data_IF_353154538584
#
_entry.id   IF_353154538584
#
_cell.length_a   1.000
_cell.length_b   1.000
_cell.length_c   1.000
_cell.angle_alpha   90.00
_cell.angle_beta   90.00
_cell.angle_gamma   90.00
#
_symmetry.space_group_name_H-M   'P 1'
#
loop_
_entity.id
_entity.type
_entity.pdbx_description
1 polymer ?
#
# COMPACT_ATOMS: atom_id res chain seq x y z
N UNK A 1 25.55 13.93 13.59
CA UNK A 1 24.25 13.71 14.33
C UNK A 1 23.25 14.61 14.30
N UNK A 2 22.52 14.89 13.19
CA UNK A 2 21.43 15.55 12.87
C UNK A 2 20.30 15.09 13.72
N UNK A 3 19.82 16.01 14.65
CA UNK A 3 18.65 16.00 15.72
C UNK A 3 17.64 15.64 14.57
N UNK A 4 17.22 15.09 13.67
CA UNK A 4 15.63 14.91 13.35
C UNK A 4 14.47 14.65 14.02
N UNK A 5 13.83 15.83 14.22
CA UNK A 5 12.36 16.65 15.16
C UNK A 5 11.59 15.54 15.30
N UNK A 6 11.36 15.09 16.60
CA UNK A 6 10.22 13.74 16.80
C UNK A 6 8.85 14.01 16.35
N UNK A 7 8.47 15.00 15.27
CA UNK A 7 7.33 14.89 14.58
C UNK A 7 7.33 14.53 13.30
N UNK A 8 8.50 14.45 12.50
CA UNK A 8 8.15 13.91 11.49
C UNK A 8 8.30 12.16 11.34
N UNK A 9 8.52 11.98 12.29
CA UNK A 9 8.35 10.24 12.45
C UNK A 9 7.27 9.91 12.66
N UNK A 10 6.40 10.97 13.69
CA UNK A 10 4.61 10.87 14.58
C UNK A 10 3.89 10.43 12.74
N UNK A 11 4.51 11.13 11.35
CA UNK A 11 3.31 10.39 10.50
C UNK A 11 3.66 9.16 9.24
N UNK A 12 4.80 8.67 9.75
CA UNK A 12 5.53 7.74 8.89
C UNK A 12 4.73 6.30 9.10
N UNK A 13 4.25 6.23 10.51
CA UNK A 13 3.98 4.79 11.47
C UNK A 13 1.75 4.88 10.98
N UNK A 14 1.29 6.01 10.58
CA UNK A 14 0.18 6.36 10.11
C UNK A 14 0.05 5.85 9.13
N UNK A 15 0.78 5.69 8.13
CA UNK A 15 1.11 5.16 6.52
C UNK A 15 0.68 4.01 6.67
N UNK A 16 1.14 2.85 7.63
CA UNK A 16 1.17 1.55 7.54
C UNK A 16 0.22 0.64 8.36
N UNK A 17 -0.48 2.01 9.48
CA UNK A 17 -1.58 1.39 10.61
C UNK A 17 -2.12 2.40 11.75
N UNK A 18 -3.48 3.57 11.31
CA UNK A 18 -4.14 4.26 11.55
C UNK A 18 -4.52 4.92 12.87
N UNK A 19 -4.68 5.78 13.21
CA UNK A 19 -5.66 6.34 14.54
C UNK A 19 -5.06 7.52 15.35
N UNK A 20 -5.33 8.74 16.18
CA UNK A 20 -6.65 8.95 15.85
C UNK A 20 -6.60 10.97 16.07
N UNK A 21 -7.29 11.27 16.10
CA UNK A 21 -8.05 13.14 16.50
C UNK A 21 -7.03 13.50 17.32
N UNK A 22 -6.54 14.40 17.13
CA UNK A 22 -7.17 16.06 17.54
C UNK A 22 -6.54 17.01 16.84
N UNK A 23 -7.31 18.44 17.22
CA UNK A 23 -6.82 19.69 16.55
C UNK A 23 -7.36 20.37 15.26
N UNK A 24 -8.34 20.67 14.59
CA UNK A 24 -8.77 21.58 14.54
C UNK A 24 -10.49 22.10 14.00
N UNK A 25 -10.83 22.74 14.46
CA UNK A 25 -12.27 23.59 14.37
C UNK A 25 -12.35 24.31 12.97
N UNK A 26 -12.53 23.97 11.73
CA UNK A 26 -12.11 25.45 10.98
C UNK A 26 -12.77 24.92 9.37
N UNK A 27 -13.90 25.63 9.09
CA UNK A 27 -14.61 25.49 7.77
C UNK A 27 -14.99 24.75 6.89
N UNK A 28 -16.07 24.58 6.74
CA UNK A 28 -16.71 24.23 5.46
C UNK A 28 -16.02 24.38 4.44
N UNK A 29 -16.36 23.20 3.46
CA UNK A 29 -16.33 23.13 1.79
C UNK A 29 -16.85 21.59 1.35
N UNK A 30 -17.81 21.42 0.54
CA UNK A 30 -17.63 20.44 -0.14
C UNK A 30 -16.77 20.30 -1.63
N UNK A 31 -15.85 19.29 -1.16
CA UNK A 31 -15.27 19.50 -2.59
C UNK A 31 -15.87 17.85 -3.74
N UNK A 32 -16.30 17.93 -4.74
CA UNK A 32 -16.64 17.56 -5.90
C UNK A 32 -15.69 16.08 -5.68
N UNK A 33 -15.95 14.70 -5.51
CA UNK A 33 -14.96 13.74 -6.53
C UNK A 33 -15.16 13.74 -7.68
N UNK A 34 -14.19 14.24 -8.15
CA UNK A 34 -14.17 13.75 -9.49
C UNK A 34 -13.82 12.46 -9.95
N UNK A 35 -15.07 11.95 -10.77
CA UNK A 35 -15.06 10.40 -11.22
C UNK A 35 -13.22 10.31 -12.03
N UNK A 36 -12.28 9.34 -11.41
CA UNK A 36 -11.29 8.45 -12.46
C UNK A 36 -12.00 8.35 -13.97
N UNK A 37 -12.13 8.60 -14.91
CA UNK A 37 -12.10 8.53 -16.25
C UNK A 37 -11.40 7.69 -16.45
N UNK A 38 -11.73 6.44 -16.75
CA UNK A 38 -11.19 4.99 -17.44
C UNK A 38 -10.75 5.51 -19.07
N UNK A 39 -9.60 5.45 -19.02
CA UNK A 39 -8.73 5.34 -20.28
C UNK A 39 -7.95 3.99 -20.87
N UNK A 40 -8.17 3.79 -21.93
CA UNK A 40 -7.58 2.48 -22.40
C UNK A 40 -7.86 2.64 -24.14
N UNK A 41 -7.15 2.22 -24.70
CA UNK A 41 -5.46 1.29 -24.46
C UNK A 41 -5.07 1.84 -25.64
N UNK A 42 -3.03 1.17 -25.46
CA UNK A 42 -2.37 1.06 -26.64
C UNK A 42 -0.86 -0.01 -26.18
N UNK A 43 -1.26 -0.81 -27.36
CA UNK A 43 -0.19 -1.62 -27.82
C UNK A 43 0.59 -2.36 -26.80
N UNK A 44 0.95 -3.62 -26.76
CA UNK A 44 1.24 -4.75 -25.34
C UNK A 44 0.63 -5.09 -24.58
N UNK A 45 0.16 -6.26 -24.61
CA UNK A 45 -0.77 -7.41 -23.84
C UNK A 45 -0.96 -6.76 -22.48
N UNK A 46 0.02 -5.62 -21.62
CA UNK A 46 -0.19 -5.25 -20.86
C UNK A 46 -2.21 -4.93 -19.74
N UNK A 47 -1.95 -5.41 -18.43
CA UNK A 47 -2.96 -5.81 -17.90
C UNK A 47 -2.88 -4.87 -17.15
N UNK A 48 -4.03 -3.69 -16.61
CA UNK A 48 -4.00 -3.08 -15.42
C UNK A 48 -4.98 -3.27 -14.58
N UNK A 49 -4.73 -3.88 -13.40
CA UNK A 49 -5.26 -4.03 -12.05
C UNK A 49 -4.99 -3.02 -11.17
N UNK A 50 -6.60 -2.45 -10.70
CA UNK A 50 -6.70 -1.58 -9.03
C UNK A 50 -6.76 -2.37 -8.50
N UNK A 51 -6.27 -2.29 -7.10
CA UNK A 51 -6.88 -2.79 -5.82
C UNK A 51 -6.23 -1.61 -4.61
N UNK A 52 -7.54 -1.71 -4.26
CA UNK A 52 -7.09 -0.83 -2.92
C UNK A 52 -7.21 -1.79 -1.56
N UNK A 53 -5.58 -1.35 -0.80
CA UNK A 53 -5.97 -1.99 0.61
C UNK A 53 -6.38 -1.17 1.30
N UNK A 54 -6.84 -1.61 2.31
CA UNK A 54 -7.59 -0.45 3.41
C UNK A 54 -6.43 -1.11 4.57
N UNK A 55 -5.75 -0.78 5.51
CA UNK A 55 -5.00 -0.73 6.52
C UNK A 55 -5.23 -0.61 8.07
N UNK A 56 -5.30 -1.58 8.58
CA UNK A 56 -5.39 -1.53 9.77
C UNK A 56 -4.36 -1.45 10.75
N UNK A 57 -4.45 -1.86 12.03
CA UNK A 57 -3.42 -1.32 13.59
C UNK A 57 -2.56 -3.01 12.46
N UNK A 58 -0.97 -2.84 12.78
CA UNK A 58 -0.50 -4.17 12.35
C UNK A 58 -0.92 -5.46 13.56
N UNK A 59 -1.03 -6.86 12.68
CA UNK A 59 -1.63 -7.99 13.85
C UNK A 59 -0.17 -8.12 14.26
N UNK A 60 0.96 -7.87 14.50
CA UNK A 60 2.01 -8.10 15.25
C UNK A 60 3.15 -6.89 15.12
N UNK A 61 4.05 -6.71 15.87
CA UNK A 61 4.78 -5.79 15.70
C UNK A 61 4.41 -4.69 16.53
N UNK A 62 5.69 -3.59 16.74
CA UNK A 62 4.80 -2.47 17.65
C UNK A 62 5.16 -0.91 16.14
N UNK A 63 3.75 -0.66 16.10
CA UNK A 63 3.53 0.36 15.39
C UNK A 63 4.51 1.53 15.03
N UNK A 64 4.83 2.11 16.26
CA UNK A 64 5.57 2.99 16.64
C UNK A 64 7.30 3.06 16.33
N UNK A 65 7.76 2.03 16.56
CA UNK A 65 9.10 1.89 15.94
C UNK A 65 9.63 1.26 14.77
N UNK A 66 10.30 1.98 13.95
CA UNK A 66 10.62 2.00 13.24
C UNK A 66 13.00 1.68 13.25
N UNK A 67 12.85 1.01 14.19
CA UNK A 67 14.30 0.70 14.53
C UNK A 67 14.80 -0.33 13.85
N UNK A 68 15.93 -0.67 13.46
CA UNK A 68 16.33 -1.21 12.62
C UNK A 68 16.33 -3.25 13.19
N UNK A 69 15.93 -3.72 12.18
CA UNK A 69 15.65 -5.34 12.94
C UNK A 69 13.81 -5.43 13.28
N UNK A 70 13.44 -4.14 13.47
CA UNK A 70 11.70 -4.40 13.82
C UNK A 70 10.99 -4.49 12.59
N UNK A 71 9.78 -5.38 13.08
CA UNK A 71 9.28 -6.08 11.76
C UNK A 71 7.89 -5.83 12.15
N UNK A 72 7.03 -5.07 11.28
CA UNK A 72 5.96 -5.48 11.37
C UNK A 72 4.96 -6.23 10.26
N UNK A 73 3.33 -6.77 10.77
CA UNK A 73 2.96 -7.58 9.68
C UNK A 73 1.17 -7.21 9.95
N UNK A 74 0.56 -7.13 8.73
CA UNK A 74 -0.58 -6.82 8.16
C UNK A 74 -0.88 -7.30 7.77
N UNK A 75 -2.49 -7.92 8.17
CA UNK A 75 -3.74 -8.69 7.41
C UNK A 75 -4.48 -7.39 6.96
N UNK A 76 -5.10 -7.15 5.94
CA UNK A 76 -5.73 -5.84 5.06
C UNK A 76 -6.89 -6.24 4.28
N UNK A 77 -7.60 -5.54 4.47
CA UNK A 77 -8.91 -6.04 3.22
C UNK A 77 -8.79 -5.66 2.02
N UNK A 78 -8.59 -6.49 0.88
CA UNK A 78 -8.67 -5.60 -0.50
C UNK A 78 -9.91 -6.09 -1.25
N UNK A 79 -9.83 -4.59 -2.18
CA UNK A 79 -10.99 -3.86 -2.99
C UNK A 79 -10.52 -4.04 -3.78
N UNK A 80 -11.46 -4.37 -4.92
CA UNK A 80 -11.77 -3.93 -6.49
C UNK A 80 -13.18 -3.82 -6.93
N UNK A 81 -12.88 -2.20 -7.54
CA UNK A 81 -14.20 -1.75 -7.96
C UNK A 81 -15.16 -0.82 -7.15
N UNK A 82 -14.39 -0.83 -6.06
CA UNK A 82 -15.55 -0.71 -4.53
C UNK A 82 -15.83 -1.48 -3.88
N UNK A 83 -15.69 -3.08 -4.34
CA UNK A 83 -16.23 -4.11 -3.47
C UNK A 83 -15.31 -4.98 -2.90
N UNK A 84 -15.38 -5.49 -1.60
CA UNK A 84 -14.18 -6.52 -1.17
C UNK A 84 -14.63 -7.51 -1.72
N UNK A 85 -12.72 -7.72 -2.56
CA UNK A 85 -12.51 -8.57 -3.76
C UNK A 85 -11.20 -9.61 -2.74
N UNK A 86 -11.08 -9.61 -1.75
CA UNK A 86 -10.47 -10.43 -1.02
C UNK A 86 -9.25 -9.92 -0.08
N UNK A 87 -8.51 -10.22 0.49
CA UNK A 87 -7.02 -9.58 1.48
C UNK A 87 -6.00 -9.34 0.75
N UNK A 88 -4.90 -8.90 2.12
CA UNK A 88 -3.59 -8.88 1.63
C UNK A 88 -2.68 -9.66 3.03
N UNK A 89 -1.65 -9.74 3.05
CA UNK A 89 -0.77 -10.17 4.00
C UNK A 89 0.64 -9.39 3.36
N UNK A 90 0.89 -8.29 4.38
CA UNK A 90 1.99 -7.51 4.22
C UNK A 90 2.87 -7.40 5.60
N UNK A 91 4.03 -7.67 4.94
CA UNK A 91 5.27 -7.46 5.97
C UNK A 91 6.71 -6.35 5.98
N UNK A 92 6.54 -5.77 6.82
CA UNK A 92 7.78 -4.62 6.36
C UNK A 92 8.60 -5.34 7.34
N UNK A 93 10.24 -4.95 7.08
CA UNK A 93 11.12 -5.02 8.24
C UNK A 93 11.79 -3.52 8.14
N UNK A 94 12.25 -3.11 9.06
CA UNK A 94 13.28 -1.79 8.88
C UNK A 94 14.26 -2.95 9.30
N UNK A 95 15.45 -1.53 8.27
CA UNK A 95 17.19 -1.83 8.14
C UNK A 95 17.81 -0.50 8.46
N UNK A 96 18.99 -0.78 8.85
CA UNK A 96 19.83 0.00 9.28
C UNK A 96 20.01 1.35 7.90
N UNK A 97 19.77 2.57 8.10
CA UNK A 97 19.82 3.58 7.47
C UNK A 97 18.74 4.16 6.88
N UNK A 98 17.41 4.06 7.62
CA UNK A 98 16.50 4.21 7.40
C UNK A 98 15.65 3.61 6.03
N UNK A 99 16.03 2.46 5.94
CA UNK A 99 15.50 1.72 4.53
C UNK A 99 14.09 0.83 5.36
N UNK A 100 14.03 -0.21 4.38
CA UNK A 100 12.80 -1.31 4.63
C UNK A 100 13.11 -2.26 3.43
N UNK A 101 12.26 -3.58 4.30
CA UNK A 101 12.36 -4.60 3.07
C UNK A 101 10.50 -4.60 3.01
N UNK A 102 9.76 -5.14 2.26
CA UNK A 102 8.54 -5.28 2.23
C UNK A 102 8.34 -6.94 1.16
N UNK A 103 7.66 -7.40 1.59
CA UNK A 103 6.81 -8.50 0.77
C UNK A 103 5.53 -8.46 1.42
N UNK A 104 4.59 -8.25 0.10
CA UNK A 104 3.06 -8.21 0.62
C UNK A 104 2.67 -9.72 -0.75
N UNK A 105 1.61 -10.35 0.22
CA UNK A 105 0.96 -11.22 -0.98
C UNK A 105 -0.80 -11.14 -0.91
N UNK A 106 -0.89 -10.35 -2.05
CA UNK A 106 -2.72 -9.92 -2.25
C UNK A 106 -3.28 -11.46 -3.22
N UNK A 107 -4.95 -11.48 -2.18
CA UNK A 107 -5.17 -12.98 -2.57
C UNK A 107 -6.61 -11.88 -2.98
N UNK A 108 -7.01 -12.46 -4.20
CA UNK A 108 -8.09 -12.00 -5.09
C UNK A 108 -9.02 -13.15 -5.09
N UNK A 109 -10.35 -13.10 -4.40
CA UNK A 109 -11.47 -14.26 -4.50
C UNK A 109 -11.96 -14.46 -6.55
N UNK A 110 -11.44 -15.88 -6.36
CA UNK A 110 -11.74 -16.26 -7.61
C UNK A 110 -10.84 -15.85 -8.60
N UNK A 111 -9.82 -15.34 -8.40
CA UNK A 111 -8.97 -14.63 -8.70
C UNK A 111 -7.35 -14.94 -8.71
N UNK A 112 -7.05 -15.55 -7.95
CA UNK A 112 -6.09 -15.97 -7.60
C UNK A 112 -4.85 -15.13 -6.84
N UNK A 113 -3.53 -14.99 -6.75
CA UNK A 113 -2.69 -14.36 -6.02
C UNK A 113 -1.66 -13.77 -6.41
N UNK A 114 -1.52 -12.22 -6.46
CA UNK A 114 0.19 -11.77 -6.56
C UNK A 114 0.49 -11.27 -5.83
N UNK A 115 2.45 -11.25 -5.36
CA UNK A 115 3.19 -11.23 -5.01
C UNK A 115 4.22 -10.58 -5.21
N UNK A 116 4.27 -8.97 -4.30
CA UNK A 116 5.51 -8.27 -4.81
C UNK A 116 6.24 -8.35 -3.18
N UNK A 117 7.35 -8.01 -3.45
CA UNK A 117 8.63 -7.83 -2.90
C UNK A 117 9.76 -6.67 -3.14
N UNK A 118 10.35 -6.06 -1.94
CA UNK A 118 11.07 -5.37 -2.42
C UNK A 118 11.79 -4.45 -1.17
N UNK A 119 13.16 -3.33 -1.42
CA UNK A 119 13.45 -2.69 -0.71
C UNK A 119 13.47 -1.26 -1.09
N UNK A 120 13.14 -0.21 -0.09
CA UNK A 120 12.90 1.36 -0.44
C UNK A 120 13.23 2.24 1.17
N UNK A 121 13.51 3.20 0.61
CA UNK A 121 13.48 4.35 1.79
C UNK A 121 12.37 4.37 2.81
N UNK A 122 12.61 4.78 3.73
CA UNK A 122 11.40 5.22 4.56
C UNK A 122 10.56 6.75 4.34
N UNK A 123 11.74 7.65 4.06
CA UNK A 123 11.48 8.85 3.50
C UNK A 123 10.78 8.67 2.63
N UNK A 124 10.25 7.43 1.32
CA UNK A 124 9.87 7.51 0.35
C UNK A 124 8.53 6.88 0.65
N UNK A 125 7.96 7.14 1.69
CA UNK A 125 6.51 6.08 1.77
C UNK A 125 5.65 7.11 1.66
N UNK A 126 5.47 8.30 1.59
CA UNK A 126 4.85 9.05 1.44
C UNK A 126 4.35 9.56 -0.08
N UNK A 127 5.83 9.39 -0.78
CA UNK A 127 5.65 9.45 -2.38
C UNK A 127 5.01 7.41 -2.78
N UNK A 128 4.83 8.06 -4.19
CA UNK A 128 4.41 6.30 -4.80
C UNK A 128 5.87 5.64 -5.04
N UNK A 129 5.54 4.55 -4.49
CA UNK A 129 6.42 3.19 -4.37
C UNK A 129 6.36 2.77 -5.61
N UNK A 130 7.38 1.69 -6.29
CA UNK A 130 6.99 0.34 -7.19
C UNK A 130 8.22 -0.13 -6.88
N UNK A 131 7.06 -1.55 -7.13
CA UNK A 131 8.21 -2.85 -7.11
C UNK A 131 7.73 -3.76 -8.05
N UNK A 132 8.56 -4.56 -8.20
CA UNK A 132 8.58 -5.95 -9.17
C UNK A 132 7.48 -7.04 -8.73
N UNK A 133 6.15 -7.12 -9.56
CA UNK A 133 5.12 -8.25 -9.01
C UNK A 133 5.05 -9.53 -10.09
N UNK A 134 5.33 -10.38 -8.99
CA UNK A 134 5.09 -11.33 -9.55
C UNK A 134 3.63 -12.36 -9.58
N UNK A 135 2.84 -12.76 -10.47
CA UNK A 135 1.59 -13.25 -10.33
C UNK A 135 1.81 -14.68 -9.67
N UNK A 136 1.65 -15.20 -8.17
CA UNK A 136 1.34 -16.46 -7.97
C UNK A 136 0.43 -17.76 -8.34
N UNK A 137 -0.73 -17.32 -8.41
CA UNK A 137 -2.14 -18.35 -8.31
C UNK A 137 -2.94 -17.95 -9.86
N UNK A 138 -3.64 -19.06 -9.53
CA UNK A 138 -4.74 -18.64 -10.68
C UNK A 138 -4.85 -18.00 -11.98
N UNK A 139 -5.39 -17.32 -12.14
CA UNK A 139 -5.16 -15.83 -13.41
C UNK A 139 -4.31 -15.50 -13.37
N UNK A 140 -3.36 -15.14 -12.45
CA UNK A 140 -1.74 -14.47 -12.31
C UNK A 140 -0.93 -15.46 -12.40
N UNK A 141 -1.15 -16.99 -12.72
CA UNK A 141 -0.24 -17.59 -12.63
C UNK A 141 0.49 -17.26 -14.36
N UNK A 142 2.18 -17.43 -13.81
CA UNK A 142 2.94 -16.84 -15.04
C UNK A 142 2.86 -15.56 -15.35
N UNK A 143 2.57 -14.16 -15.01
CA UNK A 143 1.95 -13.09 -15.07
C UNK A 143 3.22 -12.55 -14.16
N UNK A 144 3.61 -11.48 -14.34
CA UNK A 144 5.09 -10.63 -14.38
C UNK A 144 4.46 -9.24 -14.32
N UNK A 145 5.38 -7.92 -13.60
CA UNK A 145 5.31 -6.64 -14.06
C UNK A 145 5.67 -5.98 -12.90
N UNK A 146 5.32 -5.12 -12.89
CA UNK A 146 5.14 -4.05 -11.64
C UNK A 146 3.75 -3.47 -10.77
N UNK A 147 4.08 -3.20 -9.45
CA UNK A 147 2.82 -2.85 -9.39
C UNK A 147 3.57 -1.33 -8.55
N UNK A 148 2.64 -0.39 -8.95
CA UNK A 148 2.77 1.05 -8.33
C UNK A 148 2.18 1.42 -6.83
N UNK A 149 2.34 1.90 -5.65
CA UNK A 149 1.90 2.11 -4.37
C UNK A 149 1.62 3.49 -4.02
N UNK A 150 0.56 3.75 -3.57
CA UNK A 150 0.00 5.29 -3.59
C UNK A 150 -0.50 5.35 -2.53
N UNK A 151 -0.38 5.69 -1.57
CA UNK A 151 -1.11 6.49 -0.20
C UNK A 151 -2.55 7.12 -0.85
N UNK A 152 -3.52 6.74 -0.06
CA UNK A 152 -4.49 7.08 -0.17
C UNK A 152 -5.87 6.88 0.79
N UNK A 153 -7.21 7.17 0.54
CA UNK A 153 -8.25 7.15 1.42
C UNK A 153 -9.44 6.26 0.85
N UNK A 154 -9.76 5.29 1.54
CA UNK A 154 -11.13 4.68 1.38
C UNK A 154 -12.13 4.59 2.33
N UNK A 155 -13.55 5.04 1.91
CA UNK A 155 -14.33 5.17 3.34
C UNK A 155 -13.96 5.68 4.20
N UNK A 156 -12.92 6.93 4.08
CA UNK A 156 -12.56 7.74 5.69
C UNK A 156 -11.45 6.76 6.05
N UNK A 157 -10.91 6.01 5.67
CA UNK A 157 -9.83 4.81 6.72
C UNK A 157 -8.55 5.10 5.50
N UNK A 158 -7.25 4.94 6.19
CA UNK A 158 -6.19 5.12 5.23
C UNK A 158 -5.94 3.83 4.64
N UNK A 159 -5.76 3.99 3.50
CA UNK A 159 -5.05 2.70 2.57
C UNK A 159 -4.46 2.81 1.69
N UNK A 160 -3.78 1.91 0.99
CA UNK A 160 -3.01 1.67 -0.36
C UNK A 160 -3.82 1.92 -1.53
N UNK A 161 -3.34 2.69 -2.62
CA UNK A 161 -4.09 2.35 -3.99
C UNK A 161 -2.49 1.33 -4.49
N UNK A 162 -2.99 -0.19 -5.24
CA UNK A 162 -2.39 -0.79 -5.45
C UNK A 162 -2.90 -0.89 -7.11
N UNK A 163 -1.82 -0.10 -8.33
CA UNK A 163 -2.12 0.12 -9.62
C UNK A 163 -0.75 -0.93 -10.24
N UNK A 164 -1.29 -2.44 -10.41
CA UNK A 164 -0.62 -3.74 -11.02
C UNK A 164 -0.41 -3.55 -12.27
N UNK A 165 0.57 -3.38 -13.17
CA UNK A 165 1.28 -3.26 -14.68
C UNK A 165 1.60 -4.56 -14.90
N UNK A 166 0.41 -5.52 -15.17
CA UNK A 166 0.92 -7.25 -15.59
C UNK A 166 1.00 -7.34 -17.16
N UNK A 167 2.24 -8.02 -17.33
CA UNK A 167 2.78 -9.16 -18.52
C UNK A 167 2.81 -10.17 -18.71
N UNK A 168 1.87 -11.14 -19.55
CA UNK A 168 1.98 -12.35 -19.74
C UNK A 168 3.12 -13.08 -20.42
#
# INVERSE_FOLDING_TARGET
MQSTRPGAVRRLVLAAGAILALLFSGLMAPAAATAATDSEPTAGHGRTLKVVLVSGAPVFGDPESIDPGNTLLFEETAYAHGRKAGDALTRIQFLEGGSFLLDCTVRLKNKGNLVFAGGEEVSNIEAKLTFAVTGGTGHFSGTGGHVDITPTTHRGEEAALLTFHLKH
#
